data_IF_576080654752
#
_entry.id   IF_576080654752
#
_cell.length_a   1.000
_cell.length_b   1.000
_cell.length_c   1.000
_cell.angle_alpha   90.00
_cell.angle_beta   90.00
_cell.angle_gamma   90.00
#
_symmetry.space_group_name_H-M   'P 1'
#
loop_
_entity.id
_entity.type
_entity.pdbx_description
1 polymer ?
#
# COMPACT_ATOMS: atom_id res chain seq x y z
N UNK A 1 3.69 -3.72 5.07
CA UNK A 1 4.68 -4.29 5.26
C UNK A 1 5.79 -3.29 5.46
N UNK A 2 6.98 -3.23 5.75
CA UNK A 2 8.15 -2.57 5.67
C UNK A 2 9.04 -2.61 4.97
N UNK A 3 9.35 -1.47 4.16
CA UNK A 3 10.19 -1.19 3.15
C UNK A 3 11.53 -1.21 3.40
N UNK A 4 12.25 -2.32 2.50
CA UNK A 4 13.82 -2.39 2.69
C UNK A 4 14.55 -1.17 2.58
N UNK A 5 15.90 -0.77 2.71
CA UNK A 5 16.31 0.81 2.73
C UNK A 5 17.46 0.41 1.46
N UNK A 6 17.54 -0.55 0.71
CA UNK A 6 18.35 -1.23 -0.09
C UNK A 6 17.36 -0.59 -1.40
N UNK A 7 16.26 -0.06 -1.73
CA UNK A 7 16.05 0.48 -3.08
C UNK A 7 16.14 1.72 -3.27
N UNK A 8 17.67 2.06 -4.30
CA UNK A 8 17.84 3.61 -4.87
C UNK A 8 16.99 4.89 -5.32
N UNK A 9 16.87 5.72 -4.34
CA UNK A 9 16.40 7.25 -5.14
C UNK A 9 16.86 7.97 -5.28
N UNK A 10 16.71 8.91 -6.60
CA UNK A 10 17.57 9.38 -7.06
C UNK A 10 17.22 11.20 -6.13
N UNK A 11 18.24 12.14 -6.55
CA UNK A 11 17.81 13.32 -5.56
C UNK A 11 16.99 14.53 -5.99
N UNK A 12 15.64 14.73 -5.64
CA UNK A 12 14.71 15.30 -5.94
C UNK A 12 13.95 16.17 -4.30
N UNK A 13 13.44 16.83 -4.43
CA UNK A 13 13.09 17.99 -3.32
C UNK A 13 12.75 16.78 -2.47
N UNK A 14 13.01 17.18 -0.94
CA UNK A 14 12.53 16.41 0.26
C UNK A 14 11.36 17.00 0.91
N UNK A 15 10.23 16.07 0.62
CA UNK A 15 9.14 15.87 1.32
C UNK A 15 9.01 15.80 2.85
N UNK A 16 8.89 16.28 3.88
CA UNK A 16 8.67 16.37 5.31
C UNK A 16 7.36 16.05 5.58
N UNK A 17 7.20 14.65 6.58
CA UNK A 17 5.82 14.18 6.92
C UNK A 17 5.44 15.53 7.92
N UNK A 18 4.66 15.61 7.94
CA UNK A 18 3.91 16.25 8.73
C UNK A 18 3.77 16.18 10.28
N UNK A 19 4.17 16.99 11.22
CA UNK A 19 4.25 17.06 12.35
C UNK A 19 3.14 16.35 13.62
N UNK A 20 2.34 16.30 12.98
CA UNK A 20 0.92 16.36 13.57
C UNK A 20 0.69 14.70 13.48
N UNK A 21 1.15 13.99 14.71
CA UNK A 21 0.67 13.05 14.98
C UNK A 21 2.09 12.05 15.63
N UNK A 22 2.05 12.32 17.04
CA UNK A 22 2.98 11.58 17.53
C UNK A 22 2.65 10.17 18.22
N UNK A 23 1.64 9.96 16.85
CA UNK A 23 1.53 7.94 16.90
C UNK A 23 2.47 7.19 17.26
N UNK A 24 2.10 6.23 18.77
CA UNK A 24 3.33 5.28 18.79
C UNK A 24 3.40 4.79 17.25
N UNK A 25 4.94 3.92 17.11
CA UNK A 25 5.17 3.41 16.07
C UNK A 25 4.23 2.21 15.89
N UNK A 26 3.88 1.80 14.40
CA UNK A 26 2.63 1.11 13.99
C UNK A 26 3.38 -0.40 14.73
N UNK A 27 4.43 -0.57 14.38
CA UNK A 27 4.60 -2.10 14.91
C UNK A 27 4.36 -2.50 16.60
N UNK A 28 4.39 -1.09 17.32
CA UNK A 28 4.14 -0.51 18.66
C UNK A 28 2.44 -0.57 19.02
N UNK A 29 1.74 -0.07 17.91
CA UNK A 29 0.40 -0.20 18.02
C UNK A 29 -0.11 -1.71 18.36
N UNK A 30 -0.12 -2.21 16.68
CA UNK A 30 -0.28 -3.55 16.59
C UNK A 30 -0.24 -4.47 17.71
N UNK A 31 1.35 -4.27 18.32
CA UNK A 31 1.47 -5.53 19.72
C UNK A 31 0.75 -5.09 20.42
N UNK A 32 -0.02 -4.33 20.64
CA UNK A 32 -0.84 -4.00 21.77
C UNK A 32 -2.44 -4.48 21.68
N UNK A 33 -3.02 -4.78 20.06
CA UNK A 33 -4.24 -4.91 20.72
C UNK A 33 -4.56 -6.70 21.13
N UNK A 34 -5.91 -6.70 21.67
CA UNK A 34 -6.25 -8.14 21.87
C UNK A 34 -7.46 -8.31 21.37
N UNK A 35 -7.85 -9.58 20.74
CA UNK A 35 -6.54 -10.56 19.92
C UNK A 35 -5.39 -9.64 19.21
N UNK A 36 -3.94 -10.28 19.63
CA UNK A 36 -3.01 -9.20 18.80
C UNK A 36 -3.31 -10.51 17.70
N UNK A 37 -2.89 -10.34 16.40
CA UNK A 37 -3.01 -11.32 14.98
C UNK A 37 -2.13 -12.43 15.58
N UNK A 38 -1.89 -13.51 14.91
CA UNK A 38 -1.76 -14.70 14.93
C UNK A 38 -0.69 -15.13 16.17
N UNK A 39 -0.42 -15.55 17.24
CA UNK A 39 0.59 -15.86 17.95
C UNK A 39 1.75 -16.89 17.01
N UNK A 40 1.04 -17.54 16.24
CA UNK A 40 1.78 -18.44 15.28
C UNK A 40 2.20 -17.38 13.90
N UNK A 41 3.20 -17.43 13.45
CA UNK A 41 2.90 -16.88 11.59
C UNK A 41 1.79 -17.56 10.94
N UNK A 42 1.55 -16.74 10.18
CA UNK A 42 0.58 -17.49 8.82
C UNK A 42 1.33 -18.14 8.30
N UNK A 43 0.73 -19.80 7.94
CA UNK A 43 1.50 -20.39 7.11
C UNK A 43 1.24 -19.51 5.15
N UNK A 44 2.85 -20.14 4.57
CA UNK A 44 2.19 -19.73 3.44
C UNK A 44 0.92 -20.11 2.59
N UNK A 45 0.88 -21.48 2.86
CA UNK A 45 -0.76 -21.52 2.27
C UNK A 45 -1.83 -20.72 2.65
N UNK A 46 -1.77 -20.23 3.71
CA UNK A 46 -2.70 -19.10 3.95
C UNK A 46 -2.53 -17.97 2.82
N UNK A 47 -1.24 -17.23 3.20
CA UNK A 47 -1.04 -16.12 2.36
C UNK A 47 -1.77 -16.36 0.70
N UNK A 48 -1.59 -17.81 0.15
CA UNK A 48 -1.06 -18.24 -1.35
C UNK A 48 -2.87 -18.43 -1.66
N UNK A 49 -3.47 -18.92 -0.55
CA UNK A 49 -5.16 -18.91 -0.95
C UNK A 49 -5.59 -17.51 -0.78
N UNK A 50 -5.12 -16.42 0.17
CA UNK A 50 -5.55 -15.32 0.57
C UNK A 50 -5.60 -14.78 -1.02
N UNK A 51 -4.15 -14.61 -1.66
CA UNK A 51 -4.15 -14.45 -3.06
C UNK A 51 -4.85 -15.00 -4.12
N UNK A 52 -5.04 -16.27 -3.81
CA UNK A 52 -6.07 -17.07 -4.74
C UNK A 52 -7.50 -16.26 -5.04
N UNK A 53 -7.67 -16.64 -4.08
CA UNK A 53 -9.58 -16.46 -3.16
C UNK A 53 -9.70 -14.64 -3.34
N UNK A 54 -9.25 -13.87 -3.40
CA UNK A 54 -10.08 -12.65 -3.13
C UNK A 54 -9.06 -11.86 -4.16
N UNK A 55 -9.56 -10.47 -4.27
CA UNK A 55 -9.02 -9.29 -4.62
C UNK A 55 -7.94 -8.74 -3.38
N UNK A 56 -7.14 -8.20 -4.29
CA UNK A 56 -6.00 -7.10 -2.95
C UNK A 56 -5.68 -5.87 -3.53
N UNK A 57 -6.25 -5.19 -2.57
CA UNK A 57 -5.81 -3.34 -2.48
C UNK A 57 -4.69 -3.21 -2.19
N UNK A 58 -3.57 -2.16 -2.78
CA UNK A 58 -2.41 -1.64 -1.95
C UNK A 58 -3.06 -0.63 -1.46
N UNK A 59 -2.80 -0.18 -0.42
CA UNK A 59 -3.27 1.32 0.01
C UNK A 59 -2.15 2.22 0.44
N UNK A 60 -1.97 3.26 -0.24
CA UNK A 60 -1.17 4.41 0.01
C UNK A 60 -1.22 5.52 1.11
N UNK A 61 -0.82 5.85 2.13
CA UNK A 61 -1.67 6.89 2.82
C UNK A 61 -1.47 7.97 2.29
N UNK A 62 -1.75 9.11 3.05
CA UNK A 62 -1.12 10.50 2.95
C UNK A 62 -0.44 10.82 4.03
N UNK A 63 0.25 12.23 3.59
CA UNK A 63 1.37 12.82 4.05
C UNK A 63 1.49 13.00 5.97
N UNK A 64 0.06 12.47 6.26
CA UNK A 64 0.38 12.75 7.99
C UNK A 64 0.20 11.30 8.65
N UNK A 65 0.93 11.12 9.72
CA UNK A 65 0.62 9.86 10.28
C UNK A 65 1.47 8.50 9.74
N UNK A 66 0.76 7.45 10.16
CA UNK A 66 1.22 6.39 9.62
C UNK A 66 0.08 5.36 8.90
N UNK A 67 0.00 4.13 8.60
CA UNK A 67 -0.69 2.93 8.28
C UNK A 67 -1.54 2.67 9.68
N UNK A 68 -1.08 3.36 10.84
CA UNK A 68 -1.79 2.60 12.32
C UNK A 68 -2.43 3.87 12.50
N UNK A 69 -2.57 5.19 11.63
CA UNK A 69 -3.78 6.28 12.19
C UNK A 69 -5.29 5.48 12.35
N UNK A 70 -5.50 5.48 12.96
CA UNK A 70 -6.99 5.01 13.46
C UNK A 70 -8.39 5.14 12.25
N UNK A 71 -8.14 6.61 11.70
CA UNK A 71 -9.00 6.40 10.92
C UNK A 71 -8.94 5.52 9.72
N UNK A 72 -7.42 5.47 9.56
CA UNK A 72 -6.91 4.41 8.38
C UNK A 72 -7.32 2.46 8.99
N UNK A 73 -7.55 2.48 10.09
CA UNK A 73 -7.28 0.99 10.15
C UNK A 73 -8.58 0.82 10.29
N UNK A 74 -9.75 1.88 10.76
CA UNK A 74 -11.39 1.58 10.34
C UNK A 74 -11.27 1.56 8.73
N UNK A 75 -10.58 2.38 8.06
CA UNK A 75 -10.78 1.75 6.49
C UNK A 75 -9.93 0.55 6.08
N UNK A 76 -9.45 0.07 6.23
CA UNK A 76 -8.69 -0.90 6.41
C UNK A 76 -9.66 -2.37 6.44
N UNK A 77 -9.91 -2.31 7.74
CA UNK A 77 -11.13 -3.13 8.53
C UNK A 77 -12.77 -3.36 7.81
N UNK A 78 -13.01 -2.12 7.35
CA UNK A 78 -14.45 -2.10 6.50
C UNK A 78 -14.23 -3.00 5.08
N UNK A 79 -12.84 -2.24 4.36
CA UNK A 79 -12.39 -3.12 3.14
C UNK A 79 -12.15 -4.71 2.90
N UNK A 80 -11.50 -4.94 4.38
CA UNK A 80 -11.29 -6.64 4.58
C UNK A 80 -12.52 -7.55 4.83
N UNK A 81 -13.78 -6.62 4.87
CA UNK A 81 -14.62 -7.15 5.79
C UNK A 81 -16.27 -7.00 4.48
N UNK A 82 -16.19 -6.34 3.53
CA UNK A 82 -16.72 -6.02 2.59
C UNK A 82 -16.31 -4.95 1.63
N UNK A 83 -15.55 -5.60 0.45
CA UNK A 83 -16.18 -6.80 -0.31
C UNK A 83 -15.10 -7.79 -0.16
N UNK A 84 -14.92 -8.11 0.89
CA UNK A 84 -13.77 -9.43 1.15
C UNK A 84 -12.59 -9.31 0.75
N UNK A 85 -11.97 -8.00 0.58
CA UNK A 85 -10.54 -8.24 0.07
C UNK A 85 -9.25 -8.03 0.80
N UNK A 86 -8.22 -8.85 0.45
CA UNK A 86 -6.79 -8.72 0.98
C UNK A 86 -6.36 -6.91 1.16
N UNK A 87 -5.87 -6.29 2.22
CA UNK A 87 -5.64 -5.05 2.22
C UNK A 87 -3.98 -5.14 2.68
N UNK A 88 -3.15 -4.51 1.46
CA UNK A 88 -1.83 -4.28 1.37
C UNK A 88 -1.52 -2.90 1.98
N UNK A 89 -1.42 -2.44 2.92
CA UNK A 89 -1.20 -1.24 4.05
C UNK A 89 0.69 -0.80 4.04
N UNK A 90 0.89 -0.31 3.47
CA UNK A 90 2.55 0.47 3.45
C UNK A 90 2.92 1.75 4.38
N UNK A 91 3.59 1.48 4.99
CA UNK A 91 3.98 2.63 5.35
C UNK A 91 5.58 3.60 4.36
N UNK A 92 5.25 4.53 3.49
CA UNK A 92 6.75 4.82 2.65
C UNK A 92 7.64 5.05 3.60
N UNK A 93 9.01 5.07 2.85
CA UNK A 93 10.39 5.19 3.27
C UNK A 93 10.19 6.65 4.40
N UNK A 94 10.73 6.64 5.61
CA UNK A 94 10.56 7.67 6.83
C UNK A 94 8.92 7.71 7.34
N UNK A 95 8.30 7.71 6.97
CA UNK A 95 6.94 7.07 7.84
C UNK A 95 7.30 5.87 8.60
N UNK A 96 5.83 5.47 10.04
CA UNK A 96 5.96 4.47 10.37
C UNK A 96 7.08 4.06 10.95
N UNK A 97 7.48 2.47 10.77
CA UNK A 97 8.57 1.86 11.07
C UNK A 97 9.49 1.92 9.83
N UNK A 98 9.57 2.54 8.89
CA UNK A 98 9.78 2.71 7.45
C UNK A 98 11.48 3.01 7.64
N UNK A 99 12.56 3.04 7.58
CA UNK A 99 13.42 3.91 7.15
C UNK A 99 13.83 4.78 5.92
N UNK A 100 14.70 5.55 6.12
CA UNK A 100 15.18 6.81 5.21
C UNK A 100 14.14 8.04 5.24
N UNK A 101 14.16 8.64 4.23
CA UNK A 101 13.68 10.25 4.24
C UNK A 101 12.92 9.72 2.91
N UNK A 102 11.84 10.48 2.86
CA UNK A 102 10.65 10.45 1.65
C UNK A 102 11.08 11.52 0.53
N UNK A 103 10.90 11.07 -0.67
CA UNK A 103 11.44 12.35 -1.74
C UNK A 103 10.30 11.36 -3.13
N UNK A 104 9.88 12.27 -4.20
CA UNK A 104 8.97 11.77 -5.22
C UNK A 104 9.28 10.57 -5.48
N UNK A 105 10.45 10.47 -6.13
CA UNK A 105 11.19 9.14 -7.21
C UNK A 105 11.26 8.21 -5.46
N UNK A 106 11.85 8.47 -4.36
CA UNK A 106 11.72 7.01 -3.26
C UNK A 106 10.33 6.91 -2.60
N UNK A 107 8.87 7.21 -2.88
CA UNK A 107 7.41 7.23 -2.46
C UNK A 107 7.41 6.33 -3.93
N UNK A 108 7.59 6.51 -5.12
CA UNK A 108 7.10 5.89 -6.35
C UNK A 108 7.93 4.52 -6.22
N UNK A 109 9.28 4.07 -5.58
CA UNK A 109 10.41 3.47 -5.65
C UNK A 109 9.10 2.19 -4.42
N UNK A 110 8.51 3.04 -3.22
CA UNK A 110 7.81 2.12 -2.81
C UNK A 110 6.98 1.68 -2.70
N UNK A 111 6.35 2.53 -3.92
CA UNK A 111 5.31 1.96 -4.38
C UNK A 111 5.49 0.94 -5.31
N UNK A 112 6.25 0.87 -6.05
CA UNK A 112 6.68 -0.18 -6.81
C UNK A 112 7.11 -1.63 -6.43
N UNK A 113 7.94 -1.70 -5.19
CA UNK A 113 8.17 -2.58 -4.34
C UNK A 113 6.98 -3.12 -3.50
N UNK A 114 5.76 -2.77 -3.41
CA UNK A 114 4.24 -3.14 -2.81
C UNK A 114 3.40 -3.48 -3.98
N UNK A 115 3.63 -3.23 -4.90
CA UNK A 115 3.17 -3.72 -6.51
C UNK A 115 3.97 -5.13 -6.92
N UNK A 116 5.11 -5.01 -6.75
CA UNK A 116 6.31 -6.15 -7.13
C UNK A 116 5.94 -7.87 -6.23
N UNK A 117 5.98 -6.76 -4.97
CA UNK A 117 5.42 -7.83 -3.97
C UNK A 117 3.85 -8.87 -4.04
N UNK A 118 3.18 -8.04 -4.41
CA UNK A 118 1.67 -8.48 -4.58
C UNK A 118 1.68 -9.34 -6.14
N UNK A 119 2.57 -8.36 -6.66
CA UNK A 119 2.45 -9.39 -8.24
C UNK A 119 3.25 -10.98 -8.05
N UNK A 120 4.29 -10.56 -7.56
CA UNK A 120 5.12 -12.19 -7.21
C UNK A 120 4.08 -13.25 -6.65
N UNK A 121 3.34 -13.00 -5.97
CA UNK A 121 1.95 -14.12 -5.50
C UNK A 121 1.19 -14.24 -6.31
N UNK A 122 0.65 -13.64 -7.08
CA UNK A 122 -0.29 -13.47 -7.70
C UNK A 122 -0.22 -14.02 -9.09
N UNK A 123 1.01 -13.81 -9.88
CA UNK A 123 1.14 -14.02 -10.90
C UNK A 123 1.24 -12.46 -11.65
N UNK A 124 1.95 -12.28 -12.71
CA UNK A 124 2.17 -10.72 -13.33
C UNK A 124 0.81 -10.27 -14.22
N UNK A 125 0.18 -11.58 -14.70
CA UNK A 125 -0.92 -11.85 -15.23
C UNK A 125 -2.49 -11.21 -14.42
N UNK A 126 -2.43 -12.18 -13.28
CA UNK A 126 -3.69 -12.07 -12.64
C UNK A 126 -3.43 -11.09 -11.62
N UNK A 127 -2.43 -10.15 -11.52
CA UNK A 127 -2.09 -9.12 -11.07
C UNK A 127 -3.30 -8.12 -11.55
N UNK A 128 -2.98 -7.60 -12.55
CA UNK A 128 -3.94 -6.81 -13.46
C UNK A 128 -5.55 -7.22 -12.54
N UNK A 129 -5.58 -8.07 -13.39
CA UNK A 129 -7.48 -8.05 -12.97
C UNK A 129 -7.65 -8.35 -11.07
N UNK A 130 -6.79 -8.38 -10.32
CA UNK A 130 -6.92 -8.47 -8.78
C UNK A 130 -6.42 -7.79 -8.38
N UNK A 131 -5.76 -6.83 -8.60
CA UNK A 131 -5.10 -5.65 -7.83
C UNK A 131 -5.95 -4.37 -7.61
N UNK A 132 -6.47 -3.55 -6.56
CA UNK A 132 -6.12 -2.39 -6.48
C UNK A 132 -5.37 -1.49 -6.35
N UNK A 133 -5.21 -0.70 -6.76
CA UNK A 133 -4.19 0.69 -6.06
C UNK A 133 -5.59 1.56 -5.74
N UNK A 134 -5.28 2.27 -3.81
CA UNK A 134 -6.11 3.51 -3.69
C UNK A 134 -4.92 4.21 -3.03
N UNK A 135 -5.06 5.35 -3.17
CA UNK A 135 -4.33 6.91 -2.90
C UNK A 135 -4.97 7.63 -1.83
N UNK A 136 -4.68 8.08 -0.55
CA UNK A 136 -5.16 8.99 0.21
C UNK A 136 -4.12 10.37 0.34
N UNK A 137 -4.72 11.86 -0.61
CA UNK A 137 -4.07 12.69 -0.33
C UNK A 137 -2.64 12.89 -0.90
N UNK A 138 -1.52 12.88 -0.62
CA UNK A 138 -0.07 12.33 -0.95
C UNK A 138 -0.24 10.97 -1.91
N UNK A 139 -1.04 9.97 -1.19
CA UNK A 139 -1.07 8.68 -1.89
C UNK A 139 -1.32 8.53 -3.13
N UNK A 140 -1.97 9.61 -3.65
CA UNK A 140 -3.18 9.84 -5.04
C UNK A 140 -2.15 9.53 -6.13
N UNK A 141 -1.08 10.92 -5.82
CA UNK A 141 0.00 11.34 -6.58
C UNK A 141 1.01 10.27 -6.61
N UNK A 142 0.90 9.23 -5.89
CA UNK A 142 2.18 7.94 -5.61
C UNK A 142 1.31 6.94 -6.46
N UNK A 143 0.28 6.27 -6.32
CA UNK A 143 -1.01 5.78 -7.01
C UNK A 143 -0.83 5.82 -8.66
N UNK A 144 -0.82 7.46 -9.22
CA UNK A 144 -0.56 7.98 -10.30
C UNK A 144 -0.01 7.92 -10.85
N UNK A 145 1.87 8.12 -10.44
CA UNK A 145 2.83 7.65 -10.92
C UNK A 145 3.44 6.18 -10.98
N UNK A 146 2.71 5.72 -10.13
CA UNK A 146 2.72 4.04 -9.93
C UNK A 146 2.62 2.83 -11.70
N UNK A 147 0.88 3.81 -11.37
CA UNK A 147 -0.05 3.34 -12.58
C UNK A 147 0.51 3.59 -14.15
N UNK A 148 1.00 5.07 -14.35
CA UNK A 148 1.93 5.47 -15.00
C UNK A 148 2.64 4.61 -15.62
N UNK A 149 3.50 4.06 -14.56
CA UNK A 149 5.11 3.01 -14.70
C UNK A 149 4.31 1.87 -15.50
N UNK A 150 3.37 1.56 -14.81
CA UNK A 150 2.64 0.29 -15.06
C UNK A 150 1.92 0.32 -16.91
N UNK A 151 1.52 1.34 -16.93
CA UNK A 151 1.12 0.94 -18.40
C UNK A 151 2.21 1.33 -19.32
N UNK A 152 3.28 2.20 -19.22
CA UNK A 152 4.01 1.91 -19.81
C UNK A 152 5.10 0.73 -19.66
N UNK A 153 4.98 -0.09 -19.50
CA UNK A 153 5.25 -1.30 -19.40
C UNK A 153 5.13 -2.52 -19.90
N UNK A 154 3.52 -2.41 -20.68
CA UNK A 154 2.44 -3.05 -20.68
C UNK A 154 1.32 -2.24 -21.44
N UNK A 155 1.90 -1.15 -22.59
CA UNK A 155 0.61 -1.01 -23.15
C UNK A 155 -0.62 -1.30 -23.04
N UNK A 156 -1.49 -0.86 -22.34
CA UNK A 156 -3.08 -1.26 -21.93
C UNK A 156 -3.89 -1.77 -23.19
N UNK A 157 -4.63 -2.73 -22.69
CA UNK A 157 -6.26 -2.86 -23.05
C UNK A 157 -6.89 -2.02 -21.91
N UNK A 158 -7.56 -1.30 -22.65
CA UNK A 158 -8.42 -0.32 -21.94
C UNK A 158 -9.82 -1.63 -21.16
N UNK A 159 -9.26 -1.15 -19.88
CA UNK A 159 -10.83 -1.49 -18.86
C UNK A 159 -11.24 -0.03 -18.08
N UNK A 160 -12.39 -0.01 -17.64
CA UNK A 160 -12.82 1.41 -17.44
C UNK A 160 -12.52 1.99 -16.45
N UNK A 161 -12.18 3.81 -16.04
CA UNK A 161 -12.59 4.18 -15.23
C UNK A 161 -13.30 4.43 -14.31
N UNK A 162 -13.85 4.34 -12.87
CA UNK A 162 -15.04 5.23 -12.00
C UNK A 162 -14.63 5.35 -10.53
N UNK A 163 -14.85 7.07 -10.66
CA UNK A 163 -14.73 7.53 -9.63
C UNK A 163 -15.91 7.10 -8.40
N UNK A 164 -15.45 6.97 -7.00
CA UNK A 164 -16.24 6.47 -6.20
C UNK A 164 -15.66 7.82 -4.83
N UNK A 165 -16.98 8.70 -4.69
CA UNK A 165 -16.80 9.54 -2.97
C UNK A 165 -15.47 9.91 -2.79
N UNK A 166 -14.77 10.73 -3.87
CA UNK A 166 -13.73 11.41 -3.97
C UNK A 166 -12.21 11.21 -3.87
N UNK A 167 -11.99 9.55 -3.69
CA UNK A 167 -11.00 9.23 -3.71
C UNK A 167 -10.76 8.10 -5.56
N UNK A 168 -9.60 8.84 -5.91
CA UNK A 168 -9.64 8.35 -6.98
C UNK A 168 -8.68 6.88 -6.83
N UNK A 169 -9.21 5.95 -7.53
CA UNK A 169 -9.13 4.65 -7.55
C UNK A 169 -8.58 3.78 -9.05
N UNK A 170 -7.27 3.73 -8.97
CA UNK A 170 -6.74 2.92 -9.90
C UNK A 170 -6.81 1.68 -10.46
N UNK A 171 -7.64 0.77 -10.81
CA UNK A 171 -7.78 0.29 -11.60
C UNK A 171 -6.81 -0.39 -12.44
N UNK A 172 -5.38 -1.24 -12.27
CA UNK A 172 -4.31 -1.41 -13.18
C UNK A 172 -5.01 -2.94 -14.23
#
# INVERSE_FOLDING_TARGET
IRIPPSYPATSRPKLRPSSRERTSSPSSYYRRLEPFPPRSPLSNDMFERAFADRPTIIYFHGNAGSRASRSRIRSYSSLSTYPDCNVLAIDYRGFGDSTGTPSEAGLLLDARAAWDYVSSHLGKDSAEDKVLLIGQSLGTGVVAGLAGQLADERPLRFLSSSRVDGTDVAVC
#
